data_IF_131595509914
#
_entry.id   IF_131595509914
#
_cell.length_a   1.000
_cell.length_b   1.000
_cell.length_c   1.000
_cell.angle_alpha   90.00
_cell.angle_beta   90.00
_cell.angle_gamma   90.00
#
_symmetry.space_group_name_H-M   'P 1'
#
loop_
_entity.id
_entity.type
_entity.pdbx_description
1 polymer ?
#
# COMPACT_ATOMS: atom_id res chain seq x y z
N UNK A 1 -25.24 9.46 3.55
CA UNK A 1 -26.02 7.93 3.12
C UNK A 1 -25.57 8.16 1.98
N UNK A 2 -24.64 7.38 1.21
CA UNK A 2 -24.20 6.48 -0.04
C UNK A 2 -25.51 6.48 -0.83
N UNK A 3 -25.84 6.97 -2.24
CA UNK A 3 -26.81 6.42 -2.80
C UNK A 3 -26.69 4.93 -3.15
N UNK A 4 -26.02 3.80 -2.86
CA UNK A 4 -25.99 2.92 -2.84
C UNK A 4 -25.55 2.02 -2.00
N UNK A 5 -25.66 2.43 -0.09
CA UNK A 5 -25.23 1.48 0.98
C UNK A 5 -26.86 0.97 1.11
N UNK A 6 -27.48 -0.27 1.60
CA UNK A 6 -27.97 -1.13 1.98
C UNK A 6 -28.55 -0.62 3.32
N UNK A 7 -29.47 -0.96 3.84
CA UNK A 7 -29.96 -0.27 5.01
C UNK A 7 -29.19 -0.57 6.05
N UNK A 8 -27.99 -2.31 6.41
CA UNK A 8 -27.71 -2.22 7.59
C UNK A 8 -26.18 -1.67 6.88
N UNK A 9 -25.65 -1.70 5.45
CA UNK A 9 -24.46 -0.54 5.39
C UNK A 9 -24.42 0.69 6.04
N UNK A 10 -25.85 1.38 5.81
CA UNK A 10 -26.03 2.19 5.92
C UNK A 10 -25.95 2.90 7.50
N UNK A 11 -26.68 1.44 8.08
CA UNK A 11 -26.46 1.88 10.10
C UNK A 11 -25.10 1.80 10.06
N UNK A 12 -24.32 0.49 9.65
CA UNK A 12 -22.76 0.59 9.88
C UNK A 12 -21.99 1.97 9.79
N UNK A 13 -22.30 2.74 8.57
CA UNK A 13 -21.93 3.52 8.41
C UNK A 13 -21.59 4.82 9.23
N UNK A 14 -23.23 4.83 9.94
CA UNK A 14 -23.45 5.93 10.90
C UNK A 14 -22.87 5.51 12.69
N UNK A 15 -22.24 4.07 12.80
CA UNK A 15 -21.58 3.95 14.04
C UNK A 15 -20.02 3.84 13.80
N UNK A 16 -19.55 4.02 12.41
CA UNK A 16 -18.36 4.35 12.19
C UNK A 16 -18.23 5.60 12.08
N UNK A 17 -19.11 6.44 11.60
CA UNK A 17 -18.86 7.82 11.82
C UNK A 17 -18.74 8.50 13.12
N UNK A 18 -19.76 8.14 13.35
CA UNK A 18 -20.09 8.30 15.37
C UNK A 18 -18.87 8.21 16.20
N UNK A 19 -17.96 7.00 16.03
CA UNK A 19 -17.20 6.45 16.54
C UNK A 19 -15.96 7.52 16.52
N UNK A 20 -15.37 7.71 15.14
CA UNK A 20 -14.47 8.45 14.42
C UNK A 20 -14.98 10.03 14.92
N UNK A 21 -16.03 10.46 14.96
CA UNK A 21 -16.22 11.72 15.47
C UNK A 21 -15.48 11.82 16.86
N UNK A 22 -16.07 10.80 17.99
CA UNK A 22 -15.41 11.32 19.23
C UNK A 22 -14.39 10.53 19.79
N UNK A 23 -13.41 9.98 18.44
CA UNK A 23 -11.89 9.38 18.89
C UNK A 23 -10.86 10.16 18.04
N UNK A 24 -11.44 10.70 17.00
CA UNK A 24 -10.21 11.29 15.40
C UNK A 24 -11.06 12.89 15.35
N UNK A 25 -9.59 13.99 15.37
CA UNK A 25 -9.75 15.25 14.70
C UNK A 25 -10.57 15.08 13.04
N UNK A 26 -11.40 16.11 12.93
CA UNK A 26 -11.95 15.79 11.08
C UNK A 26 -10.74 16.53 10.56
N UNK A 27 -10.43 16.18 9.15
CA UNK A 27 -9.40 17.27 8.24
C UNK A 27 -10.12 18.67 8.30
N UNK A 28 -9.24 19.99 8.30
CA UNK A 28 -9.12 21.36 8.20
C UNK A 28 -9.51 21.62 7.12
N UNK A 29 -8.65 20.69 6.27
CA UNK A 29 -8.59 21.01 4.89
C UNK A 29 -8.32 19.61 3.83
N UNK A 30 -9.05 19.74 2.93
CA UNK A 30 -8.93 18.67 1.89
C UNK A 30 -7.73 18.22 1.81
N UNK A 31 -7.33 16.76 1.88
CA UNK A 31 -5.90 16.62 1.92
C UNK A 31 -4.94 16.62 0.61
N UNK A 32 -3.87 17.28 0.36
CA UNK A 32 -3.50 17.59 -1.06
C UNK A 32 -3.02 16.21 -1.27
N UNK A 33 -1.97 15.35 -1.30
CA UNK A 33 -0.85 14.07 -1.14
C UNK A 33 -1.51 12.95 -0.68
N UNK A 34 -1.78 11.71 -1.29
CA UNK A 34 -1.60 10.06 -0.84
C UNK A 34 -0.88 10.21 0.35
N UNK A 35 -1.37 9.69 1.54
CA UNK A 35 -0.51 8.99 2.30
C UNK A 35 0.69 8.21 1.59
N UNK A 36 0.81 7.37 0.81
CA UNK A 36 2.16 6.96 0.18
C UNK A 36 3.10 8.23 -0.24
N UNK A 37 2.48 9.03 -0.17
CA UNK A 37 3.82 10.22 -1.01
C UNK A 37 4.59 10.86 0.73
N UNK A 38 5.59 10.76 1.20
CA UNK A 38 6.29 11.38 2.45
C UNK A 38 6.84 12.12 1.55
N UNK A 39 6.58 13.16 2.82
CA UNK A 39 8.13 14.54 2.82
C UNK A 39 9.19 14.19 3.05
N UNK A 40 10.23 15.14 2.97
CA UNK A 40 10.96 14.79 3.91
C UNK A 40 10.60 15.21 5.66
N UNK A 41 11.26 13.76 6.75
CA UNK A 41 11.26 14.06 7.94
C UNK A 41 11.98 14.02 8.82
N UNK A 42 12.43 15.36 9.83
CA UNK A 42 13.65 15.19 10.70
C UNK A 42 13.13 13.62 11.84
N UNK A 43 14.08 12.73 11.44
CA UNK A 43 14.47 12.02 12.63
C UNK A 43 13.06 12.31 13.99
N UNK A 44 13.20 12.84 15.05
CA UNK A 44 12.32 12.97 16.14
C UNK A 44 10.81 13.34 15.88
N UNK A 45 10.72 14.10 13.81
CA UNK A 45 9.52 13.89 13.52
C UNK A 45 8.95 12.09 13.51
N UNK A 46 9.80 11.59 12.98
CA UNK A 46 9.73 10.15 11.83
C UNK A 46 9.31 9.38 13.78
N UNK A 47 9.85 9.31 14.32
CA UNK A 47 9.47 8.48 15.52
C UNK A 47 8.39 9.38 16.21
N UNK A 48 8.15 10.14 15.97
CA UNK A 48 6.70 11.24 16.86
C UNK A 48 5.22 10.64 15.48
N UNK A 49 5.69 10.93 14.36
CA UNK A 49 4.76 10.19 13.43
C UNK A 49 4.50 8.58 13.81
N UNK A 50 5.57 7.57 14.00
CA UNK A 50 5.29 6.49 14.27
C UNK A 50 4.78 6.04 15.84
N UNK A 51 4.94 6.55 16.80
CA UNK A 51 4.30 6.74 17.80
C UNK A 51 2.68 7.24 17.43
N UNK A 52 2.82 8.19 17.01
CA UNK A 52 0.85 8.52 16.62
C UNK A 52 0.16 7.61 16.18
N UNK A 53 0.61 6.92 14.76
CA UNK A 53 0.38 5.78 14.24
C UNK A 53 -0.04 4.87 14.85
N UNK A 54 0.81 4.36 16.10
CA UNK A 54 0.79 3.08 16.82
C UNK A 54 -0.50 3.44 17.88
N UNK A 55 -0.28 4.74 18.27
CA UNK A 55 -1.54 4.71 19.66
C UNK A 55 -2.76 5.15 18.60
N UNK A 56 -3.12 5.35 17.53
CA UNK A 56 -4.02 5.62 16.87
C UNK A 56 -4.79 4.43 16.46
N UNK A 57 -3.87 3.30 16.42
CA UNK A 57 -4.23 1.70 15.12
C UNK A 57 -4.29 0.86 17.47
N UNK A 58 -3.78 1.19 17.90
CA UNK A 58 -4.22 0.70 19.34
C UNK A 58 -5.70 1.18 19.68
N UNK A 59 -6.11 2.21 19.12
CA UNK A 59 -7.05 2.88 20.12
C UNK A 59 -8.31 2.05 19.42
N UNK A 60 -8.05 2.02 17.75
CA UNK A 60 -8.67 1.01 16.73
C UNK A 60 -9.20 -0.25 17.11
N UNK A 61 -8.23 -0.88 17.51
CA UNK A 61 -7.78 -1.60 18.30
C UNK A 61 -8.52 -2.71 19.10
N UNK A 62 -8.81 -1.71 20.46
CA UNK A 62 -9.54 -1.29 21.88
C UNK A 62 -10.78 -1.37 21.88
N UNK A 63 -11.05 -0.72 20.40
CA UNK A 63 -12.43 -0.51 20.22
C UNK A 63 -12.99 -0.74 19.15
N UNK A 64 -12.70 -2.42 18.32
CA UNK A 64 -13.16 -2.93 17.52
C UNK A 64 -12.98 -2.70 16.06
N UNK A 65 -12.40 -1.75 15.63
CA UNK A 65 -12.20 -0.99 14.25
C UNK A 65 -11.01 -1.15 13.62
N UNK A 66 -9.77 -2.17 14.54
CA UNK A 66 -8.47 -1.88 13.73
C UNK A 66 -8.55 -2.51 12.38
N UNK A 67 -9.33 -3.76 12.32
CA UNK A 67 -9.66 -5.15 10.85
C UNK A 67 -11.02 -5.19 10.90
N UNK A 68 -11.92 -4.54 10.44
CA UNK A 68 -13.06 -4.61 10.52
C UNK A 68 -13.53 -6.09 10.07
N UNK A 69 -12.79 -6.36 8.35
CA UNK A 69 -12.84 -7.71 7.77
C UNK A 69 -12.26 -9.10 8.28
N UNK A 70 -11.39 -8.42 9.04
CA UNK A 70 -10.61 -9.69 9.57
C UNK A 70 -10.78 -10.46 10.82
N UNK A 71 -10.63 -11.89 11.07
CA UNK A 71 -11.16 -12.75 11.81
C UNK A 71 -11.36 -12.14 12.99
N UNK A 72 -12.08 -12.45 14.02
CA UNK A 72 -12.17 -12.30 15.40
C UNK A 72 -11.52 -12.98 15.94
N UNK A 73 -11.03 -13.87 16.10
CA UNK A 73 -9.72 -14.72 16.79
C UNK A 73 -8.48 -14.28 16.63
N UNK A 74 -8.34 -13.41 15.49
CA UNK A 74 -6.76 -12.28 15.42
C UNK A 74 -7.48 -11.02 16.04
N UNK A 75 -8.41 -10.67 16.45
CA UNK A 75 -8.78 -9.46 16.87
C UNK A 75 -9.06 -8.68 16.14
N UNK A 76 -9.96 -8.79 14.97
CA UNK A 76 -10.42 -8.21 14.09
C UNK A 76 -12.12 -8.36 14.38
N UNK A 77 -12.89 -7.63 13.95
CA UNK A 77 -14.19 -7.36 14.10
C UNK A 77 -15.45 -8.56 13.39
N UNK A 78 -14.89 -9.37 12.75
CA UNK A 78 -15.51 -10.05 11.59
C UNK A 78 -16.61 -10.19 10.47
N UNK A 79 -16.30 -8.39 10.53
CA UNK A 79 -17.20 -7.82 9.30
C UNK A 79 -17.22 -8.15 7.78
N UNK A 80 -17.60 -7.44 6.57
CA UNK A 80 -17.69 -8.01 5.74
C UNK A 80 -16.60 -7.22 4.83
N UNK A 81 -15.60 -7.48 3.37
CA UNK A 81 -14.97 -6.64 2.87
C UNK A 81 -15.87 -5.10 2.63
N UNK A 82 -17.26 -4.76 1.99
CA UNK A 82 -17.87 -4.05 2.24
C UNK A 82 -17.68 -2.60 3.46
N UNK A 83 -17.94 -3.58 4.44
CA UNK A 83 -17.80 -2.65 5.72
C UNK A 83 -16.42 -2.36 5.78
N UNK A 84 -15.72 -2.99 5.67
CA UNK A 84 -13.85 -2.86 6.03
C UNK A 84 -14.21 -1.32 4.83
N UNK A 85 -14.53 -1.29 3.82
CA UNK A 85 -14.49 -0.49 2.66
C UNK A 85 -15.30 0.73 3.16
N UNK A 86 -16.17 0.82 4.06
CA UNK A 86 -17.65 1.51 4.14
C UNK A 86 -16.62 2.61 5.54
N UNK A 87 -15.81 1.72 6.17
CA UNK A 87 -14.76 2.48 7.62
C UNK A 87 -13.61 3.37 6.80
N UNK A 88 -13.14 2.54 5.67
CA UNK A 88 -12.03 3.11 5.51
C UNK A 88 -12.39 4.70 5.06
N UNK A 89 -13.42 4.22 4.31
CA UNK A 89 -13.85 5.89 3.15
C UNK A 89 -14.48 6.86 4.51
N UNK A 90 -14.81 6.60 5.54
CA UNK A 90 -15.41 7.50 6.73
C UNK A 90 -13.91 7.76 7.51
N UNK A 91 -13.08 6.91 7.39
CA UNK A 91 -11.54 7.23 8.34
C UNK A 91 -10.97 8.17 7.34
N UNK A 92 -11.46 8.59 5.94
CA UNK A 92 -10.78 9.27 4.77
C UNK A 92 -10.94 10.83 5.16
N UNK A 93 -12.31 10.72 6.20
CA UNK A 93 -12.51 12.03 6.47
C UNK A 93 -11.86 12.91 7.30
N UNK A 94 -11.10 12.07 8.40
CA UNK A 94 -10.31 12.68 9.18
C UNK A 94 -8.34 12.55 9.20
N UNK A 95 -8.28 13.48 10.11
CA UNK A 95 -6.74 13.63 10.22
C UNK A 95 -5.88 12.88 11.10
N UNK A 96 -5.94 11.67 10.38
CA UNK A 96 -5.22 10.35 11.61
C UNK A 96 -4.09 9.44 10.34
N UNK A 97 -2.94 9.40 11.47
CA UNK A 97 -1.71 9.33 11.19
C UNK A 97 -1.68 7.31 10.62
N UNK A 98 -1.09 7.07 9.50
CA UNK A 98 -1.43 5.72 8.74
C UNK A 98 -0.37 5.15 8.29
N UNK A 99 0.70 6.16 7.90
CA UNK A 99 1.57 6.36 6.98
C UNK A 99 2.80 4.70 7.47
N UNK A 100 3.27 4.65 8.33
CA UNK A 100 4.12 3.48 8.42
C UNK A 100 3.46 1.92 8.62
N UNK A 101 2.12 2.55 8.97
CA UNK A 101 1.47 0.55 9.47
C UNK A 101 1.16 0.00 8.04
N UNK A 102 0.88 0.92 6.94
CA UNK A 102 -0.06 0.61 5.58
C UNK A 102 0.78 -0.55 5.29
N UNK A 103 2.25 -0.73 4.98
CA UNK A 103 2.60 -1.85 4.81
C UNK A 103 2.38 -3.35 4.97
N UNK A 104 2.44 -3.17 6.18
CA UNK A 104 1.78 -4.71 7.27
C UNK A 104 0.40 -4.71 7.47
N UNK A 105 -0.42 -3.56 7.63
CA UNK A 105 -1.83 -3.84 8.20
C UNK A 105 -2.22 -3.88 6.13
N UNK A 106 -2.10 -3.15 5.34
CA UNK A 106 -2.79 -3.44 4.12
C UNK A 106 -2.33 -4.50 3.18
N UNK A 107 -1.38 -4.80 3.40
CA UNK A 107 -0.57 -5.48 2.61
C UNK A 107 0.15 -7.12 2.67
N UNK A 108 1.20 -7.22 3.75
CA UNK A 108 1.63 -8.48 4.30
C UNK A 108 0.53 -9.49 5.39
N UNK A 109 0.03 -8.19 6.26
CA UNK A 109 -0.91 -8.93 6.84
C UNK A 109 -1.95 -9.91 6.31
N UNK A 110 -2.71 -9.41 5.45
CA UNK A 110 -3.73 -9.84 4.64
C UNK A 110 -3.20 -11.03 3.68
N UNK A 111 -1.63 -11.36 3.18
CA UNK A 111 -1.12 -12.15 2.56
C UNK A 111 -0.93 -13.31 4.35
N UNK A 112 -0.33 -13.44 5.52
CA UNK A 112 0.01 -14.33 6.10
C UNK A 112 -1.69 -14.46 6.84
N UNK A 113 -2.64 -13.28 6.75
CA UNK A 113 -4.15 -14.02 7.01
C UNK A 113 -4.92 -15.31 5.99
N UNK A 114 -4.34 -14.87 4.99
CA UNK A 114 -5.01 -16.00 3.77
C UNK A 114 -4.14 -17.04 3.66
N UNK A 115 -2.29 -16.87 4.02
CA UNK A 115 -1.48 -18.08 3.36
C UNK A 115 -0.64 -18.68 4.53
N UNK A 116 -0.80 -18.21 5.53
CA UNK A 116 0.35 -18.66 7.33
C UNK A 116 -0.90 -19.94 7.35
N UNK A 117 -0.17 -20.27 8.53
CA UNK A 117 -0.49 -21.70 9.25
C UNK A 117 -1.33 -20.83 10.57
N UNK A 118 -1.72 -21.83 10.92
CA UNK A 118 -2.32 -21.45 12.40
C UNK A 118 -1.79 -20.90 13.69
N UNK A 119 -0.34 -21.07 13.99
CA UNK A 119 0.82 -20.72 14.40
C UNK A 119 0.54 -19.42 14.20
N UNK A 120 1.22 -19.08 12.90
CA UNK A 120 1.36 -17.76 12.28
C UNK A 120 0.64 -16.77 12.63
N UNK A 121 -0.18 -16.87 12.28
CA UNK A 121 -2.02 -16.35 12.48
C UNK A 121 -1.88 -15.60 13.49
N UNK A 122 -1.76 -16.83 14.78
CA UNK A 122 -2.00 -16.39 15.63
C UNK A 122 -0.81 -15.44 16.99
N UNK A 123 0.40 -15.72 16.24
CA UNK A 123 1.58 -15.07 16.83
C UNK A 123 1.73 -13.63 15.95
N UNK A 124 1.34 -13.16 14.61
CA UNK A 124 1.85 -12.67 14.02
C UNK A 124 0.58 -11.48 13.66
N UNK A 125 -0.59 -11.94 13.39
CA UNK A 125 -1.56 -10.62 12.91
C UNK A 125 -2.54 -10.18 14.55
N UNK A 126 -2.38 -10.68 15.99
CA UNK A 126 -3.08 -9.93 16.61
C UNK A 126 -1.88 -8.53 16.73
N UNK A 127 -0.59 -8.37 16.94
CA UNK A 127 0.27 -7.34 17.54
C UNK A 127 0.44 -6.68 16.38
N UNK A 128 0.79 -7.38 15.06
CA UNK A 128 0.30 -6.06 13.86
C UNK A 128 -0.77 -5.60 13.74
N UNK A 129 -1.81 -5.91 14.48
CA UNK A 129 -3.21 -5.39 13.86
C UNK A 129 -3.28 -4.36 15.21
N UNK A 130 -3.03 -4.80 16.10
CA UNK A 130 -2.68 -3.79 17.27
C UNK A 130 -1.56 -2.37 16.89
N UNK A 131 -1.09 -2.42 16.21
CA UNK A 131 0.02 -1.92 15.57
C UNK A 131 1.23 -1.50 16.45
N UNK A 132 1.13 -2.54 17.33
CA UNK A 132 2.60 -3.06 18.09
C UNK A 132 3.76 -3.34 17.48
N UNK A 133 3.71 -4.05 16.18
CA UNK A 133 4.79 -4.33 15.36
C UNK A 133 4.58 -3.79 14.00
N UNK A 134 5.53 -3.09 13.35
CA UNK A 134 5.49 -2.52 11.77
C UNK A 134 6.13 -3.48 11.37
N UNK A 135 5.41 -3.54 9.97
CA UNK A 135 5.92 -4.46 9.05
C UNK A 135 6.44 -3.79 7.34
N UNK A 136 7.47 -4.30 6.98
CA UNK A 136 7.78 -4.19 5.61
C UNK A 136 7.64 -5.71 4.73
N UNK A 137 8.03 -5.42 3.29
CA UNK A 137 7.59 -6.03 2.21
C UNK A 137 9.30 -6.09 1.53
N UNK A 138 9.71 -7.25 1.66
CA UNK A 138 11.21 -7.65 1.35
C UNK A 138 10.79 -8.46 0.04
N UNK A 139 10.65 -7.69 -1.16
CA UNK A 139 10.76 -8.13 -2.57
C UNK A 139 11.56 -7.81 -3.38
N UNK A 140 11.57 -6.79 -3.63
CA UNK A 140 12.45 -5.91 -5.33
C UNK A 140 13.75 -6.32 -4.54
N UNK A 141 14.30 -6.16 -6.24
CA UNK A 141 15.68 -6.44 -5.90
C UNK A 141 16.84 -5.41 -6.90
N UNK A 142 17.63 -4.47 -6.45
CA UNK A 142 18.42 -4.08 -8.01
C UNK A 142 18.63 -4.62 -9.01
N UNK A 143 18.38 -6.11 -9.26
CA UNK A 143 18.25 -6.54 -11.12
C UNK A 143 16.73 -7.07 -10.89
N UNK A 144 16.14 -6.90 -10.20
CA UNK A 144 14.63 -7.97 -10.09
C UNK A 144 13.78 -7.09 -9.57
N UNK A 145 12.86 -5.67 -10.74
CA UNK A 145 11.48 -4.76 -10.24
C UNK A 145 10.68 -5.87 -11.12
N UNK A 146 10.10 -5.04 -11.91
CA UNK A 146 9.32 -5.60 -12.83
C UNK A 146 9.31 -7.48 -13.26
N UNK A 147 10.70 -7.83 -13.72
CA UNK A 147 10.25 -9.23 -13.58
C UNK A 147 11.00 -9.71 -12.40
N UNK A 148 10.19 -9.43 -11.60
CA UNK A 148 10.13 -9.85 -9.87
C UNK A 148 10.50 -11.56 -9.63
N UNK A 149 10.06 -12.18 -10.54
CA UNK A 149 10.64 -13.47 -10.35
C UNK A 149 11.71 -14.15 -10.89
N UNK A 150 12.83 -13.07 -10.97
CA UNK A 150 14.43 -13.07 -11.44
C UNK A 150 14.92 -12.51 -10.79
N UNK A 151 14.69 -12.87 -8.80
CA UNK A 151 15.14 -12.55 -7.86
C UNK A 151 16.21 -13.32 -7.82
N UNK A 152 17.27 -12.84 -7.26
CA UNK A 152 18.38 -13.89 -6.67
C UNK A 152 18.79 -13.55 -5.02
N UNK A 153 18.09 -12.85 -4.71
CA UNK A 153 18.38 -13.68 -2.80
C UNK A 153 17.91 -14.90 -2.54
N UNK A 154 18.68 -15.51 -2.34
CA UNK A 154 18.56 -17.44 -1.79
C UNK A 154 18.30 -17.57 -0.37
N UNK A 155 17.94 -18.33 -0.07
CA UNK A 155 17.49 -19.17 0.92
C UNK A 155 18.12 -20.46 0.83
N UNK A 156 19.06 -20.63 1.54
CA UNK A 156 19.53 -22.45 1.78
C UNK A 156 18.87 -23.04 3.20
N UNK A 157 18.41 -24.07 3.31
CA UNK A 157 17.59 -25.24 4.38
C UNK A 157 19.05 -25.80 5.15
N UNK A 158 19.12 -25.28 6.52
CA UNK A 158 19.95 -25.71 7.42
C UNK A 158 19.34 -26.07 8.50
N UNK A 159 19.08 -27.43 8.73
CA UNK A 159 18.38 -28.39 9.88
C UNK A 159 17.04 -27.76 9.71
N UNK A 160 16.39 -27.28 10.86
CA UNK A 160 14.72 -26.27 11.53
C UNK A 160 14.84 -25.25 10.63
N UNK A 161 15.97 -24.58 10.25
CA UNK A 161 16.26 -23.29 9.34
C UNK A 161 16.52 -22.74 8.27
N UNK A 162 16.08 -21.52 7.96
CA UNK A 162 17.00 -21.45 6.42
C UNK A 162 17.91 -19.79 6.65
N UNK A 163 19.12 -19.65 6.08
CA UNK A 163 19.66 -19.03 6.07
C UNK A 163 19.17 -18.44 4.60
N UNK A 164 19.73 -17.18 4.83
CA UNK A 164 18.99 -16.32 3.63
C UNK A 164 20.36 -14.95 3.59
N UNK A 165 20.23 -15.20 2.07
CA UNK A 165 21.49 -14.05 1.69
C UNK A 165 21.30 -13.88 0.77
N UNK A 166 21.14 -12.23 0.27
CA UNK A 166 21.04 -10.97 -0.42
C UNK A 166 20.67 -9.30 -0.07
N UNK A 167 20.35 -8.69 -1.43
CA UNK A 167 20.16 -7.50 -1.18
C UNK A 167 18.44 -7.27 -1.81
N UNK A 168 17.51 -6.81 -0.80
CA UNK A 168 16.44 -6.04 -0.93
C UNK A 168 16.45 -4.49 -1.40
N UNK A 169 15.82 -3.64 -2.37
CA UNK A 169 15.61 -2.34 -2.59
C UNK A 169 14.11 -1.86 -2.57
N UNK A 170 14.02 -0.26 -2.83
CA UNK A 170 12.64 -0.03 -2.75
C UNK A 170 11.81 -0.36 -1.04
N UNK A 171 12.55 -0.94 -0.50
CA UNK A 171 12.21 -1.41 1.17
C UNK A 171 10.82 0.03 1.75
N UNK A 172 9.58 0.15 1.74
CA UNK A 172 9.35 1.03 2.59
C UNK A 172 8.81 1.12 3.78
N UNK A 173 9.82 1.73 4.79
CA UNK A 173 10.06 1.73 6.56
C UNK A 173 10.57 0.60 6.94
N UNK A 174 11.66 -0.11 6.28
CA UNK A 174 12.43 -1.03 6.63
C UNK A 174 13.25 -0.83 8.13
N UNK A 175 13.44 0.43 8.25
CA UNK A 175 14.40 1.22 8.97
C UNK A 175 13.26 1.19 10.42
N UNK A 176 12.64 1.29 10.15
CA UNK A 176 10.84 1.56 11.03
C UNK A 176 10.28 0.24 11.41
N UNK A 177 10.83 -1.48 10.40
CA UNK A 177 9.98 -2.16 10.86
C UNK A 177 10.51 -3.62 11.53
N UNK A 178 9.65 -3.92 12.61
CA UNK A 178 9.89 -5.44 13.38
C UNK A 178 10.26 -6.17 12.63
N UNK A 179 9.30 -6.49 11.76
CA UNK A 179 8.87 -7.99 10.88
C UNK A 179 9.23 -7.34 9.14
N UNK A 180 9.63 -8.48 8.60
CA UNK A 180 9.71 -8.25 7.32
C UNK A 180 9.40 -9.31 6.09
N UNK A 181 8.15 -9.03 5.63
CA UNK A 181 7.78 -10.54 4.27
C UNK A 181 8.63 -10.33 3.20
N UNK A 182 9.38 -11.32 2.82
CA UNK A 182 10.53 -11.80 2.42
C UNK A 182 10.08 -12.98 1.20
N UNK A 183 10.63 -12.39 0.40
CA UNK A 183 10.71 -13.62 -1.07
C UNK A 183 12.30 -13.96 -1.58
N UNK A 184 12.37 -15.10 -1.45
CA UNK A 184 13.81 -15.51 -1.33
C UNK A 184 13.66 -17.03 -2.45
N UNK A 185 14.94 -17.19 -3.13
CA UNK A 185 14.74 -18.41 -3.80
C UNK A 185 15.46 -19.73 -3.33
N UNK A 186 14.68 -20.22 -3.04
CA UNK A 186 15.10 -21.71 -2.29
C UNK A 186 15.46 -22.84 -3.59
N UNK A 187 15.10 -23.04 -4.49
CA UNK A 187 15.26 -23.86 -5.81
C UNK A 187 15.96 -23.30 -7.08
N UNK A 188 16.85 -23.35 -6.96
CA UNK A 188 17.56 -22.33 -8.39
C UNK A 188 17.11 -23.36 -9.67
N UNK A 189 17.12 -24.49 -9.94
CA UNK A 189 17.02 -25.44 -10.45
C UNK A 189 15.22 -25.10 -10.82
N UNK A 190 14.61 -25.26 -10.15
CA UNK A 190 12.81 -24.69 -10.80
C UNK A 190 12.72 -23.75 -11.41
N UNK A 191 11.52 -24.14 -12.50
CA UNK A 191 10.99 -22.96 -13.34
C UNK A 191 11.15 -21.50 -11.92
N UNK A 192 11.56 -20.48 -13.05
CA UNK A 192 11.15 -19.09 -12.25
C UNK A 192 10.47 -18.69 -11.25
N UNK A 193 9.28 -19.10 -11.36
CA UNK A 193 8.37 -18.95 -10.51
C UNK A 193 8.10 -19.90 -9.11
N UNK A 194 8.52 -20.92 -9.27
CA UNK A 194 8.41 -22.31 -8.38
C UNK A 194 9.29 -22.17 -7.51
N UNK A 195 10.45 -21.54 -7.94
CA UNK A 195 12.01 -21.84 -7.20
C UNK A 195 12.00 -20.97 -5.97
N UNK A 196 10.80 -20.00 -5.65
CA UNK A 196 10.60 -18.88 -4.95
C UNK A 196 9.51 -19.59 -3.69
N UNK A 197 10.20 -18.86 -2.37
CA UNK A 197 9.89 -19.09 -1.01
C UNK A 197 9.29 -17.88 -0.33
N UNK A 198 8.30 -17.85 0.66
CA UNK A 198 8.07 -16.78 1.74
C UNK A 198 8.51 -16.46 3.25
N UNK A 199 9.18 -15.40 3.41
CA UNK A 199 9.72 -16.16 5.00
C UNK A 199 9.13 -14.41 5.48
N UNK A 200 8.83 -14.80 6.83
CA UNK A 200 8.56 -13.63 7.89
C UNK A 200 10.48 -13.62 8.66
N UNK A 201 10.87 -12.14 8.23
CA UNK A 201 12.41 -12.20 8.86
C UNK A 201 12.22 -11.20 10.00
N UNK A 202 12.90 -11.16 11.35
CA UNK A 202 12.65 -10.62 12.22
C UNK A 202 14.09 -9.42 11.31
N UNK A 203 13.76 -8.02 11.42
CA UNK A 203 14.62 -6.89 11.06
C UNK A 203 15.37 -6.45 11.69
N UNK A 204 15.54 -7.46 13.43
CA UNK A 204 16.64 -6.89 14.38
C UNK A 204 17.34 -8.01 14.55
N UNK A 205 17.46 -9.41 13.32
CA UNK A 205 18.28 -10.44 13.45
C UNK A 205 19.90 -9.90 12.97
N UNK A 206 20.37 -10.56 13.65
CA UNK A 206 22.19 -10.78 12.93
C UNK A 206 22.16 -10.49 11.41
N UNK A 207 23.00 -9.94 11.21
CA UNK A 207 22.86 -9.84 9.69
C UNK A 207 22.12 -9.13 8.34
N UNK A 208 20.94 -8.98 9.20
CA UNK A 208 20.00 -7.78 8.54
C UNK A 208 20.61 -6.27 8.93
N UNK A 209 20.94 -5.79 7.43
CA UNK A 209 21.52 -4.11 7.64
C UNK A 209 20.30 -3.48 7.06
N UNK A 210 19.87 -2.03 7.05
CA UNK A 210 19.27 -1.61 6.48
C UNK A 210 19.85 0.00 5.87
N UNK A 211 19.78 0.38 5.29
CA UNK A 211 20.21 1.48 4.19
C UNK A 211 19.30 2.76 3.98
N UNK A 212 18.79 3.71 4.46
CA UNK A 212 17.74 4.69 3.45
C UNK A 212 18.13 5.03 2.64
N UNK A 213 17.10 5.12 1.21
CA UNK A 213 17.65 5.44 -0.06
C UNK A 213 16.57 7.05 -0.30
N UNK A 214 17.28 7.82 -0.43
CA UNK A 214 17.23 9.21 -0.42
C UNK A 214 15.91 9.81 -1.80
N UNK A 215 14.93 9.60 -1.85
CA UNK A 215 14.13 10.34 -3.25
C UNK A 215 14.20 11.39 -3.60
N UNK A 216 13.28 12.07 -4.53
CA UNK A 216 13.29 13.13 -5.32
C UNK A 216 12.86 14.20 -4.12
N UNK A 217 11.95 13.91 -3.26
CA UNK A 217 10.98 14.72 -2.34
C UNK A 217 12.09 15.02 -1.24
N UNK A 218 13.18 14.36 -1.17
CA UNK A 218 14.34 14.94 0.06
C UNK A 218 14.01 13.74 1.27
N UNK A 219 12.50 12.69 1.31
CA UNK A 219 12.14 11.85 2.04
C UNK A 219 13.06 10.58 1.68
N UNK A 220 13.38 10.33 2.36
CA UNK A 220 14.10 8.79 2.72
C UNK A 220 13.47 7.30 3.39
N UNK A 221 12.13 7.42 3.13
CA UNK A 221 11.07 6.47 3.65
C UNK A 221 11.38 5.10 3.06
N UNK A 222 12.33 5.16 1.68
CA UNK A 222 12.71 3.63 0.88
C UNK A 222 14.05 3.17 1.35
N UNK A 223 14.24 2.02 1.65
CA UNK A 223 15.54 1.13 1.85
C UNK A 223 15.82 0.33 1.10
N UNK A 224 17.31 0.58 1.08
CA UNK A 224 18.08 -0.92 0.57
C UNK A 224 17.95 -1.68 1.88
N UNK A 225 18.12 -3.41 2.45
CA UNK A 225 17.99 -4.05 3.01
C UNK A 225 18.86 -5.08 2.50
N UNK A 226 20.17 -5.25 3.40
CA UNK A 226 21.19 -6.55 2.87
C UNK A 226 20.49 -7.54 3.81
N UNK A 227 20.92 -9.02 3.53
CA UNK A 227 20.59 -9.91 4.04
C UNK A 227 22.12 -10.79 3.88
N UNK A 228 23.20 -11.09 5.31
CA UNK A 228 24.21 -11.57 5.35
C UNK A 228 24.26 -12.79 6.41
N UNK A 229 23.79 -13.68 5.83
CA UNK A 229 23.53 -14.99 7.02
C UNK A 229 22.35 -15.11 7.91
N UNK A 230 21.41 -14.53 7.38
CA UNK A 230 20.24 -14.22 8.29
C UNK A 230 19.39 -15.67 8.59
N UNK A 231 19.70 -16.17 9.40
CA UNK A 231 18.73 -17.08 10.32
C UNK A 231 17.24 -16.92 10.77
N UNK A 232 16.45 -18.27 9.74
CA UNK A 232 15.33 -17.63 9.71
C UNK A 232 14.63 -19.11 9.85
N UNK A 233 13.75 -19.22 11.34
CA UNK A 233 12.86 -20.33 11.67
C UNK A 233 12.04 -21.65 10.48
N UNK A 234 11.82 -22.44 10.19
CA UNK A 234 11.25 -22.95 9.28
C UNK A 234 9.60 -22.88 9.55
N UNK A 235 9.83 -22.59 10.80
CA UNK A 235 8.04 -21.68 11.27
C UNK A 235 7.91 -20.35 10.63
N UNK A 236 8.56 -19.63 10.29
CA UNK A 236 8.21 -18.35 9.54
C UNK A 236 8.42 -18.53 8.05
N UNK A 237 8.26 -19.52 7.26
CA UNK A 237 8.37 -19.48 6.23
C UNK A 237 6.68 -19.87 5.73
N UNK A 238 6.09 -19.28 5.40
CA UNK A 238 4.45 -19.01 4.61
C UNK A 238 4.10 -19.40 3.39
N UNK A 239 3.50 -20.38 3.62
CA UNK A 239 3.02 -22.01 2.67
C UNK A 239 4.24 -22.44 2.53
N UNK A 240 4.01 -23.69 1.59
CA UNK A 240 5.10 -24.68 1.25
C UNK A 240 6.26 -24.27 0.54
N UNK A 241 7.15 -24.91 1.03
CA UNK A 241 8.80 -24.55 -0.35
C UNK A 241 8.07 -24.52 -1.66
N UNK A 242 8.46 -23.37 -2.81
CA UNK A 242 8.00 -23.37 -3.85
C UNK A 242 6.92 -22.55 -4.07
N UNK A 243 6.41 -21.84 -3.16
CA UNK A 243 4.89 -21.33 -2.71
C UNK A 243 5.01 -19.78 -2.82
N UNK A 244 6.37 -19.20 -2.76
CA UNK A 244 6.66 -17.64 -2.44
C UNK A 244 6.11 -17.18 -3.83
N UNK A 245 5.85 -17.86 -5.03
CA UNK A 245 4.96 -16.64 -5.88
C UNK A 245 3.62 -16.63 -5.45
N UNK A 246 3.29 -17.44 -4.98
CA UNK A 246 1.79 -17.04 -4.75
C UNK A 246 1.32 -16.45 -3.46
N UNK A 247 2.37 -16.18 -2.61
CA UNK A 247 2.52 -15.01 -1.77
C UNK A 247 2.45 -13.51 -2.41
N UNK A 248 3.73 -13.43 -3.18
CA UNK A 248 3.49 -12.03 -4.26
C UNK A 248 2.38 -11.72 -4.89
N UNK A 249 1.60 -12.80 -5.46
CA UNK A 249 0.50 -12.37 -6.22
C UNK A 249 -0.52 -11.93 -5.11
N UNK A 250 -0.80 -12.70 -4.26
CA UNK A 250 -2.14 -12.08 -3.01
C UNK A 250 -1.58 -11.08 -2.42
N UNK A 251 -0.25 -10.70 -2.00
CA UNK A 251 0.10 -9.30 -1.58
C UNK A 251 -0.17 -8.25 -2.58
N UNK A 252 0.13 -8.53 -3.72
CA UNK A 252 -0.30 -7.15 -4.87
C UNK A 252 -1.81 -7.30 -4.70
N UNK A 253 -2.20 -8.55 -4.93
CA UNK A 253 -4.02 -8.04 -4.61
C UNK A 253 -4.50 -7.10 -3.89
N UNK A 254 -4.48 -7.15 -2.62
CA UNK A 254 -4.33 -6.04 -1.40
C UNK A 254 -3.75 -4.98 -1.39
N UNK A 255 -2.10 -4.93 -2.11
CA UNK A 255 -1.87 -3.88 -2.49
C UNK A 255 -3.02 -2.64 -3.55
N UNK A 256 -2.99 -3.29 -4.58
CA UNK A 256 -3.82 -2.27 -5.40
C UNK A 256 -4.80 -2.00 -4.98
N UNK A 257 -5.86 -2.86 -4.16
CA UNK A 257 -7.29 -2.11 -3.70
C UNK A 257 -6.77 -1.08 -2.42
N UNK A 258 -5.97 -1.09 -2.15
CA UNK A 258 -5.15 0.37 -0.91
C UNK A 258 -5.85 1.28 -1.96
N UNK A 259 -5.48 1.08 -3.26
CA UNK A 259 -4.95 2.61 -3.93
C UNK A 259 -6.62 2.98 -4.87
N UNK A 260 -7.25 2.17 -4.52
CA UNK A 260 -9.13 2.78 -4.91
C UNK A 260 -9.52 3.64 -4.25
N UNK A 261 -9.01 4.14 -2.83
CA UNK A 261 -9.89 4.71 -1.63
C UNK A 261 -9.48 5.98 -1.52
N UNK A 262 -10.18 6.71 -1.51
CA UNK A 262 -9.52 8.31 -1.27
C UNK A 262 -9.01 9.20 -1.61
N UNK A 263 -9.58 9.18 -3.41
CA UNK A 263 -8.92 10.60 -4.14
C UNK A 263 -10.02 11.63 -3.80
N UNK A 264 -11.27 11.47 -3.96
CA UNK A 264 -11.78 12.76 -4.21
C UNK A 264 -11.76 14.18 -3.45
N UNK A 265 -11.11 14.04 -2.21
CA UNK A 265 -10.26 14.88 -1.75
C UNK A 265 -9.39 15.55 -1.78
N UNK A 266 -8.43 15.00 -2.75
CA UNK A 266 -7.15 15.88 -3.20
C UNK A 266 -7.98 16.21 -4.20
N UNK A 267 -8.78 15.76 -5.72
CA UNK A 267 -9.47 17.24 -6.43
C UNK A 267 -10.12 17.71 -5.95
N UNK A 268 -10.83 17.83 -4.75
CA UNK A 268 -11.52 19.10 -4.32
C UNK A 268 -10.50 20.02 -4.01
N UNK A 269 -8.86 19.72 -3.17
CA UNK A 269 -7.98 20.43 -2.77
C UNK A 269 -7.41 21.21 -4.61
N UNK A 270 -7.13 20.63 -5.47
CA UNK A 270 -6.75 21.28 -6.55
C UNK A 270 -7.82 22.27 -7.23
N UNK A 271 -9.19 21.56 -6.52
CA UNK A 271 -10.23 22.79 -7.57
C UNK A 271 -9.79 24.20 -6.96
N UNK A 272 -9.12 24.64 -5.80
CA UNK A 272 -8.84 25.65 -5.03
C UNK A 272 -8.20 26.19 -5.62
N UNK A 273 -6.88 25.59 -6.42
CA UNK A 273 -5.94 26.56 -7.19
C UNK A 273 -6.63 27.22 -8.66
N UNK A 274 -7.73 26.90 -8.76
CA UNK A 274 -8.24 27.24 -10.12
C UNK A 274 -8.89 28.64 -10.23
N UNK A 275 -8.02 29.04 -11.42
CA UNK A 275 -8.40 30.47 -11.54
C UNK A 275 -9.90 30.41 -12.72
N UNK A 276 -10.02 31.80 -13.26
CA UNK A 276 -11.16 31.45 -14.16
C UNK A 276 -10.58 31.49 -15.63
N UNK A 277 -9.12 30.68 -15.67
CA UNK A 277 -9.01 30.40 -16.70
C UNK A 277 -9.59 28.96 -17.63
N UNK A 278 -9.66 29.17 -18.44
CA UNK A 278 -11.09 28.13 -18.70
C UNK A 278 -10.12 26.78 -19.33
N UNK A 279 -8.90 26.52 -19.64
CA UNK A 279 -7.88 25.60 -19.89
C UNK A 279 -7.63 25.20 -18.67
N UNK A 280 -7.09 25.95 -17.78
CA UNK A 280 -6.93 24.79 -16.10
C UNK A 280 -8.35 24.51 -15.46
N UNK A 281 -9.77 24.84 -15.93
CA UNK A 281 -11.04 24.48 -15.86
C UNK A 281 -10.93 23.38 -16.58
N UNK A 282 -11.15 23.24 -17.56
CA UNK A 282 -11.33 22.06 -18.84
C UNK A 282 -10.45 21.07 -18.28
N UNK A 283 -8.89 21.16 -18.22
CA UNK A 283 -7.91 20.34 -17.44
C UNK A 283 -8.33 19.52 -16.05
N UNK A 284 -8.93 20.67 -15.40
CA UNK A 284 -9.24 20.14 -13.98
C UNK A 284 -10.77 18.94 -14.27
N UNK A 285 -11.22 19.19 -14.84
CA UNK A 285 -12.63 18.90 -14.99
C UNK A 285 -12.75 17.55 -16.06
N UNK A 286 -11.36 17.05 -16.59
CA UNK A 286 -11.47 16.05 -17.08
C UNK A 286 -10.57 14.80 -16.09
N UNK A 287 -9.99 15.65 -16.36
CA UNK A 287 -9.63 14.79 -14.15
C UNK A 287 -10.40 14.58 -13.29
N UNK A 288 -11.06 15.45 -13.65
CA UNK A 288 -12.37 14.82 -12.49
C UNK A 288 -13.38 13.92 -13.05
N UNK A 289 -13.70 14.09 -14.42
CA UNK A 289 -14.60 13.07 -14.74
C UNK A 289 -13.57 12.08 -15.39
N UNK A 290 -12.47 11.44 -14.88
CA UNK A 290 -12.02 10.37 -15.09
C UNK A 290 -12.10 9.46 -13.49
N UNK A 291 -11.43 10.87 -12.65
CA UNK A 291 -11.89 10.05 -11.20
C UNK A 291 -13.35 9.91 -10.95
N UNK A 292 -14.20 10.19 -11.58
CA UNK A 292 -15.40 9.52 -10.97
C UNK A 292 -15.94 8.18 -11.76
N UNK A 293 -15.40 7.82 -13.13
CA UNK A 293 -15.33 6.99 -13.87
C UNK A 293 -14.42 6.04 -13.36
N UNK A 294 -13.29 5.62 -12.73
CA UNK A 294 -12.72 4.93 -12.00
C UNK A 294 -13.61 4.60 -10.81
N UNK A 295 -13.92 5.65 -9.93
CA UNK A 295 -14.98 5.11 -8.68
C UNK A 295 -16.43 4.53 -9.07
N UNK A 296 -16.92 4.43 -10.24
CA UNK A 296 -17.54 3.82 -10.74
C UNK A 296 -17.22 2.52 -10.97
N UNK A 297 -16.30 2.12 -11.68
CA UNK A 297 -15.24 1.04 -11.76
C UNK A 297 -14.49 0.26 -10.54
N UNK A 298 -14.21 0.83 -9.55
CA UNK A 298 -14.38 0.68 -8.21
C UNK A 298 -15.62 -0.08 -7.78
N UNK A 299 -16.75 0.37 -7.52
CA UNK A 299 -18.41 0.29 -7.13
C UNK A 299 -18.53 -1.20 -7.76
N UNK A 300 -17.79 -1.52 -8.47
CA UNK A 300 -18.39 -2.48 -9.85
C UNK A 300 -17.65 -3.82 -9.13
N UNK A 301 -16.15 -4.06 -8.63
CA UNK A 301 -15.45 -4.59 -8.23
C UNK A 301 -16.49 -4.97 -6.61
N UNK A 302 -15.96 -4.17 -5.92
CA UNK A 302 -17.25 -3.81 -4.35
C UNK A 302 -18.14 -4.73 -4.50
N UNK A 303 -19.47 -4.63 -5.63
CA UNK A 303 -20.43 -5.04 -5.82
C UNK A 303 -19.60 -7.19 -6.55
N UNK A 304 -18.93 -7.14 -7.09
CA UNK A 304 -18.04 -8.55 -7.00
C UNK A 304 -18.10 -9.38 -5.77
N UNK A 305 -17.06 -8.32 -5.06
CA UNK A 305 -16.87 -8.90 -3.44
C UNK A 305 -18.20 -9.29 -2.78
N UNK A 306 -19.27 -8.23 -2.60
CA UNK A 306 -20.52 -8.23 -2.14
C UNK A 306 -20.73 -9.50 -2.27
N UNK A 307 -20.99 -10.36 -3.41
CA UNK A 307 -21.41 -11.44 -4.16
C UNK A 307 -20.31 -12.59 -3.94
N UNK A 308 -19.31 -12.82 -3.12
CA UNK A 308 -18.39 -13.84 -2.37
C UNK A 308 -17.55 -14.00 -3.83
N UNK A 309 -17.17 -13.10 -4.82
CA UNK A 309 -15.96 -12.99 -5.87
C UNK A 309 -14.71 -12.52 -5.00
N UNK A 310 -13.75 -12.98 -5.63
CA UNK A 310 -12.43 -12.46 -5.10
C UNK A 310 -11.91 -11.69 -5.89
N UNK A 311 -10.73 -10.55 -5.69
CA UNK A 311 -10.06 -9.45 -6.30
C UNK A 311 -9.52 -10.15 -7.49
N UNK A 312 -9.79 -9.57 -8.95
CA UNK A 312 -9.48 -9.57 -10.06
C UNK A 312 -8.53 -9.16 -11.06
N UNK A 313 -7.96 -9.72 -12.29
CA UNK A 313 -7.01 -8.62 -12.60
C UNK A 313 -7.49 -7.19 -13.03
N UNK A 314 -8.48 -6.93 -13.05
CA UNK A 314 -9.17 -5.68 -13.21
C UNK A 314 -9.04 -4.87 -11.78
N UNK A 315 -8.48 -4.75 -11.22
CA UNK A 315 -7.46 -4.16 -10.20
C UNK A 315 -6.45 -3.55 -10.65
N UNK A 316 -5.67 -4.11 -11.68
CA UNK A 316 -4.77 -2.61 -12.50
C UNK A 316 -5.18 -2.27 -13.37
N UNK A 317 -6.65 -1.60 -13.73
CA UNK A 317 -7.05 -0.72 -14.42
C UNK A 317 -7.47 0.56 -13.34
N UNK A 318 -7.44 0.37 -11.70
CA UNK A 318 -7.62 1.02 -10.57
C UNK A 318 -6.29 1.48 -10.46
N UNK A 319 -5.13 0.51 -10.29
CA UNK A 319 -3.69 1.04 -9.96
C UNK A 319 -3.24 1.99 -11.85
N UNK A 320 -3.25 1.55 -13.04
CA UNK A 320 -2.46 2.68 -14.37
C UNK A 320 -3.77 3.65 -14.36
N UNK A 321 -4.70 3.43 -13.97
CA UNK A 321 -5.77 5.13 -14.39
C UNK A 321 -5.72 5.93 -13.20
N UNK A 322 -5.75 5.39 -11.87
CA UNK A 322 -5.76 6.18 -10.67
C UNK A 322 -4.38 6.91 -10.49
N UNK A 323 -3.09 5.88 -10.90
CA UNK A 323 -2.00 6.71 -10.98
C UNK A 323 -1.54 8.02 -12.02
N UNK A 324 -2.41 7.69 -13.53
CA UNK A 324 -2.15 8.66 -13.99
C UNK A 324 -3.13 9.96 -13.96
N UNK A 325 -4.25 9.69 -13.11
CA UNK A 325 -5.10 10.77 -12.90
C UNK A 325 -4.30 11.61 -11.77
N UNK A 326 -3.49 11.16 -10.86
CA UNK A 326 -2.76 11.76 -9.36
C UNK A 326 -1.41 12.42 -10.60
N UNK A 327 -0.71 11.75 -11.59
CA UNK A 327 0.02 12.42 -12.03
C UNK A 327 -0.47 13.98 -12.73
N UNK A 328 -1.43 14.16 -13.62
CA UNK A 328 -2.44 14.43 -13.88
C UNK A 328 -2.47 16.08 -13.38
N UNK A 329 -3.20 15.61 -11.93
CA UNK A 329 -3.72 16.16 -10.79
C UNK A 329 -2.98 17.60 -10.61
N UNK A 330 -1.79 16.98 -9.79
CA UNK A 330 -0.18 17.49 -9.64
C UNK A 330 0.37 18.39 -10.57
N UNK A 331 0.54 17.78 -11.47
CA UNK A 331 1.22 18.64 -12.99
C UNK A 331 0.58 19.78 -13.09
N UNK A 332 -1.14 19.71 -13.15
CA UNK A 332 -1.95 20.93 -13.22
C UNK A 332 -1.78 21.78 -11.95
N UNK A 333 -2.18 21.18 -11.04
CA UNK A 333 -1.43 22.06 -9.38
C UNK A 333 -0.13 23.00 -9.44
N UNK A 334 0.96 22.35 -10.06
CA UNK A 334 1.96 23.12 -10.06
C UNK A 334 2.04 23.91 -11.49
N UNK A 335 1.16 23.69 -12.55
CA UNK A 335 0.61 24.92 -13.65
C UNK A 335 0.36 25.90 -12.74
N UNK A 336 -0.14 25.58 -11.96
CA UNK A 336 -1.52 26.52 -11.59
C UNK A 336 -1.13 27.69 -10.66
N UNK A 337 0.04 26.77 -9.56
CA UNK A 337 0.39 27.51 -8.68
C UNK A 337 1.54 28.39 -9.38
N UNK A 338 1.76 28.41 -10.83
CA UNK A 338 2.55 29.37 -11.82
C UNK A 338 3.90 29.44 -10.97
N UNK A 339 4.72 30.80 -10.73
CA UNK A 339 5.96 30.90 -9.77
C UNK A 339 6.10 30.39 -9.20
N UNK A 340 4.60 30.29 -8.09
CA UNK A 340 5.19 30.19 -6.57
C UNK A 340 5.19 28.20 -6.59
N UNK A 341 4.75 27.44 -7.74
CA UNK A 341 4.77 25.95 -7.91
C UNK A 341 6.46 25.66 -8.09
N UNK A 342 7.22 26.77 -8.28
CA UNK A 342 8.82 26.43 -8.19
C UNK A 342 9.42 26.50 -6.76
N UNK A 343 8.94 26.95 -5.72
CA UNK A 343 9.25 27.51 -4.51
C UNK A 343 9.04 25.88 -3.52
N UNK A 344 9.73 25.59 -2.58
CA UNK A 344 10.13 24.66 -1.69
C UNK A 344 10.12 25.06 -0.25
N UNK A 345 9.78 23.76 0.46
CA UNK A 345 9.53 23.97 2.07
C UNK A 345 8.25 24.94 2.60
N UNK A 346 9.06 25.34 3.29
CA UNK A 346 8.33 26.50 4.32
C UNK A 346 7.74 27.68 3.42
N UNK A 347 8.61 28.12 2.82
CA UNK A 347 8.24 29.60 1.52
C UNK A 347 7.64 29.19 0.53
N UNK A 348 6.80 28.06 0.36
CA UNK A 348 5.92 27.31 -0.82
C UNK A 348 4.66 27.43 -0.38
N UNK A 349 3.80 27.98 -1.44
CA UNK A 349 1.98 27.71 -0.67
C UNK A 349 1.87 26.55 -0.01
N UNK A 350 0.91 26.02 0.24
CA UNK A 350 0.88 25.13 1.77
C UNK A 350 2.33 23.92 1.76
N UNK A 351 2.80 24.95 2.47
CA UNK A 351 4.27 24.56 2.92
C UNK A 351 5.04 23.36 1.90
N UNK A 352 4.83 23.59 0.14
CA UNK A 352 5.41 22.82 -0.71
C UNK A 352 4.29 21.74 -0.83
N UNK A 353 3.27 20.97 -0.16
CA UNK A 353 2.80 19.59 0.08
C UNK A 353 2.46 19.47 -1.75
N UNK A 354 2.01 20.35 -2.50
CA UNK A 354 1.98 20.47 -3.82
C UNK A 354 3.19 20.08 -4.52
N UNK A 355 4.10 20.52 -4.27
CA UNK A 355 5.69 19.93 -4.89
C UNK A 355 5.85 18.88 -4.80
N UNK A 356 5.98 18.24 -3.21
CA UNK A 356 6.40 16.84 -2.52
C UNK A 356 5.31 15.87 -3.30
N UNK A 357 4.03 16.28 -3.81
CA UNK A 357 3.18 15.52 -3.98
C UNK A 357 3.37 14.89 -5.85
N UNK A 358 3.78 16.04 -6.51
CA UNK A 358 4.12 16.12 -8.21
C UNK A 358 5.33 15.44 -7.98
N UNK A 359 6.41 16.10 -7.09
CA UNK A 359 7.83 15.14 -7.57
C UNK A 359 7.53 13.14 -7.08
N UNK A 360 6.62 13.20 -6.04
CA UNK A 360 6.26 11.73 -5.66
C UNK A 360 5.40 10.92 -6.69
N UNK A 361 5.08 11.57 -7.69
CA UNK A 361 3.94 10.80 -8.27
C UNK A 361 4.85 9.80 -9.22
N UNK A 362 5.94 10.27 -10.02
CA UNK A 362 6.49 9.06 -10.78
C UNK A 362 6.81 7.83 -9.93
N UNK A 363 6.95 7.74 -8.66
CA UNK A 363 7.67 6.37 -7.86
C UNK A 363 6.12 5.90 -7.95
N UNK A 364 4.43 6.36 -7.74
CA UNK A 364 3.24 5.86 -7.74
C UNK A 364 2.99 4.98 -8.99
N UNK A 365 3.59 5.82 -10.24
CA UNK A 365 3.67 4.58 -11.58
C UNK A 365 4.41 3.39 -11.66
N UNK A 366 5.98 3.47 -11.29
CA UNK A 366 6.48 2.44 -10.57
C UNK A 366 6.07 1.31 -10.21
N UNK A 367 6.09 1.69 -8.81
CA UNK A 367 5.98 0.75 -7.71
C UNK A 367 4.36 0.22 -7.72
N UNK A 368 4.14 -1.16 -7.18
CA UNK A 368 2.91 -2.34 -7.29
C UNK A 368 2.94 -2.78 -8.48
N UNK A 369 4.03 -2.89 -9.11
CA UNK A 369 4.41 -2.98 -10.81
C UNK A 369 3.72 -2.10 -12.04
N UNK A 370 5.33 -1.45 -12.73
CA UNK A 370 5.05 -0.42 -13.06
C UNK A 370 3.88 -0.26 -14.70
N UNK A 371 3.58 1.10 -15.03
CA UNK A 371 2.26 1.04 -15.94
C UNK A 371 2.35 -0.31 -17.20
N UNK A 372 4.02 0.01 -17.57
CA UNK A 372 3.63 -1.26 -18.88
C UNK A 372 3.19 -2.72 -18.09
N UNK A 373 3.61 -3.20 -16.73
CA UNK A 373 3.40 -4.48 -16.25
C UNK A 373 1.64 -4.45 -16.34
N UNK A 374 1.29 -3.03 -16.01
CA UNK A 374 -0.07 -2.99 -15.67
C UNK A 374 -0.97 -3.15 -17.37
N UNK A 375 -0.66 -2.59 -17.90
CA UNK A 375 -0.92 -2.67 -19.30
C UNK A 375 -1.33 -4.67 -20.07
N UNK A 376 -0.27 -4.86 -19.68
CA UNK A 376 0.33 -6.52 -19.69
C UNK A 376 -0.59 -7.69 -19.12
N UNK A 377 -1.39 -6.91 -18.28
CA UNK A 377 -2.53 -7.77 -17.65
C UNK A 377 -3.97 -7.79 -17.91
N UNK A 378 -3.69 -6.25 -17.69
CA UNK A 378 -5.19 -5.73 -18.75
C UNK A 378 -5.54 -6.55 -19.70
N UNK A 379 -4.14 -6.41 -20.66
CA UNK A 379 -4.54 -6.74 -22.04
C UNK A 379 -4.49 -8.54 -22.15
N UNK A 380 -3.34 -9.48 -21.30
CA UNK A 380 -3.59 -10.62 -21.26
C UNK A 380 -5.16 -11.36 -20.41
N UNK A 381 -5.39 -10.80 -19.34
CA UNK A 381 -6.05 -11.24 -18.63
C UNK A 381 -7.05 -10.33 -17.99
N UNK A 382 -7.90 -9.21 -18.74
CA UNK A 382 -8.86 -8.55 -18.35
C UNK A 382 -9.36 -9.04 -20.36
N UNK A 383 -8.42 -8.03 -21.09
CA UNK A 383 -8.86 -8.64 -22.65
C UNK A 383 -8.72 -9.94 -23.05
N UNK A 384 -8.14 -10.69 -22.64
CA UNK A 384 -8.37 -11.96 -23.47
C UNK A 384 -6.90 -11.75 -24.52
N UNK A 385 -6.62 -11.01 -24.45
CA UNK A 385 -5.28 -10.62 -26.00
C UNK A 385 -4.41 -12.01 -26.08
N UNK A 386 -3.84 -12.35 -26.92
CA UNK A 386 -2.32 -13.15 -26.85
C UNK A 386 -1.40 -12.60 -25.90
N UNK A 387 -0.36 -13.79 -25.33
CA UNK A 387 0.84 -13.22 -24.87
C UNK A 387 1.96 -12.46 -26.06
N UNK A 388 2.66 -11.74 -25.40
CA UNK A 388 3.51 -11.51 -26.06
C UNK A 388 4.57 -12.28 -26.53
N UNK A 389 4.84 -13.62 -28.14
CA UNK A 389 6.17 -14.10 -27.78
C UNK A 389 6.94 -14.09 -27.44
N UNK A 390 7.55 -12.72 -27.53
CA UNK A 390 8.56 -12.29 -27.37
C UNK A 390 9.03 -11.84 -25.74
N UNK A 391 8.09 -12.28 -25.08
CA UNK A 391 8.28 -11.75 -23.71
C UNK A 391 8.19 -13.17 -22.73
N UNK A 392 9.00 -13.71 -21.76
CA UNK A 392 9.37 -14.64 -21.25
C UNK A 392 8.49 -15.40 -20.43
#
# INVERSE_FOLDING_TARGET
MQPFDSAEESTFRTEARSWLTANAKPHLSPPIAPSAIVAEWAPEEEERKLAEARAWQQCKFDAGWAGVAWPREFGGRGGSPVQQIIFDQEESDFNVPRDALIVGLGWCGPAVLILGNQDQRARFLPPLLAGEEVWCQLFSEPGAGSDLAGLTTRAIGDGDEWVLDGQKVWTTFAHLSDWGLCIARTDPDSPKHRGLSAFIVDMHSEGVETRPLRQMTGAANFNEVFLSGVRVPDSHRVGEVGDGWRVVITTFMFERMGILVGRGSMLQAARELLTDDRREIDGWTRTWINGRVLGFTALRQLTALSKGGVPGPEGSLGKLVGTQILSDLYEQAIGNLGAEGLLAGVDAPYSGEWQDAFLGTPGLRIGGGTDQIQRNIIAERVLGLPKDPSLP
#
